data_IF_742785588390
#
_entry.id   IF_742785588390
#
_cell.length_a   1.000
_cell.length_b   1.000
_cell.length_c   1.000
_cell.angle_alpha   90.00
_cell.angle_beta   90.00
_cell.angle_gamma   90.00
#
_symmetry.space_group_name_H-M   'P 1'
#
loop_
_entity.id
_entity.type
_entity.pdbx_description
1 polymer ?
#
# COMPACT_ATOMS: atom_id res chain seq x y z
N UNK A 1 -2.25 -30.68 4.20
CA UNK A 1 -2.39 -29.60 3.56
C UNK A 1 -1.85 -28.95 2.93
N UNK A 2 -1.98 -28.64 2.13
CA UNK A 2 -0.73 -27.66 1.34
C UNK A 2 -1.34 -26.35 1.12
N UNK A 3 -0.43 -25.65 1.58
CA UNK A 3 -0.40 -24.10 1.60
C UNK A 3 0.20 -23.38 0.13
N UNK A 4 -1.20 -23.53 -0.99
CA UNK A 4 -0.67 -22.73 -2.05
C UNK A 4 -0.22 -20.64 -1.89
N UNK A 5 1.09 -20.91 -1.25
CA UNK A 5 1.68 -19.62 -1.39
C UNK A 5 1.71 -19.45 -3.58
N UNK A 6 0.56 -18.98 -3.62
CA UNK A 6 0.89 -18.10 -4.65
C UNK A 6 1.28 -16.61 -4.78
N UNK A 7 2.67 -16.21 -4.43
CA UNK A 7 3.25 -15.30 -4.34
C UNK A 7 2.62 -14.21 -5.49
N UNK A 8 2.34 -13.01 -5.17
CA UNK A 8 1.58 -12.29 -6.47
C UNK A 8 3.12 -12.12 -7.51
N UNK A 9 2.96 -12.43 -8.63
CA UNK A 9 3.83 -11.53 -9.43
C UNK A 9 3.88 -10.51 -9.37
N UNK A 10 4.91 -9.34 -8.69
CA UNK A 10 4.83 -7.95 -8.72
C UNK A 10 4.10 -7.86 -10.46
N UNK A 11 3.48 -7.30 -10.48
CA UNK A 11 2.83 -6.40 -11.58
C UNK A 11 3.34 -5.31 -12.05
N UNK A 12 3.51 -5.10 -13.25
CA UNK A 12 4.47 -4.16 -13.89
C UNK A 12 3.74 -2.70 -13.11
N UNK A 13 4.24 -1.64 -13.08
CA UNK A 13 4.36 -0.32 -12.92
C UNK A 13 2.95 0.35 -13.58
N UNK A 14 2.08 0.64 -14.04
CA UNK A 14 1.40 1.38 -15.22
C UNK A 14 2.32 2.45 -16.06
N UNK A 15 2.03 2.26 -17.26
CA UNK A 15 2.56 3.22 -17.92
C UNK A 15 1.96 4.95 -17.89
N UNK A 16 1.82 5.23 -16.73
CA UNK A 16 1.26 6.35 -16.67
C UNK A 16 1.80 7.34 -15.08
N UNK A 17 1.44 8.11 -15.12
CA UNK A 17 1.88 8.97 -13.65
C UNK A 17 0.93 8.84 -12.62
N UNK A 18 1.54 9.09 -12.13
CA UNK A 18 1.15 8.28 -10.30
C UNK A 18 1.16 9.48 -9.53
N UNK A 19 0.42 9.52 -8.15
CA UNK A 19 0.81 10.35 -7.36
C UNK A 19 0.67 9.71 -5.73
N UNK A 20 1.03 10.40 -4.53
CA UNK A 20 0.89 10.31 -3.68
C UNK A 20 -0.72 10.37 -2.68
N UNK A 21 -0.88 9.57 -2.11
CA UNK A 21 -1.97 9.62 -1.39
C UNK A 21 -2.58 9.96 -0.34
N UNK A 22 -3.20 11.28 -0.26
CA UNK A 22 -3.34 11.93 1.06
C UNK A 22 -4.82 12.22 1.51
N UNK A 23 -4.95 11.70 3.02
CA UNK A 23 -6.53 11.96 3.17
C UNK A 23 -7.15 13.37 3.09
N UNK A 24 -6.55 14.10 2.88
CA UNK A 24 -7.26 15.78 2.15
C UNK A 24 -8.31 15.69 1.06
N UNK A 25 -7.39 14.51 0.04
CA UNK A 25 -7.98 14.14 -1.21
C UNK A 25 -8.96 12.86 -1.18
N UNK A 26 -9.19 12.05 -0.43
CA UNK A 26 -9.96 10.95 -0.72
C UNK A 26 -11.63 11.17 -1.09
N UNK A 27 -11.97 11.93 -0.56
CA UNK A 27 -13.34 11.93 -0.55
C UNK A 27 -13.47 12.57 -2.59
N UNK A 28 -12.71 13.73 -2.68
CA UNK A 28 -12.57 14.31 -4.47
C UNK A 28 -12.32 12.62 -5.12
N UNK A 29 -10.78 11.97 -4.35
CA UNK A 29 -10.66 11.03 -5.61
C UNK A 29 -11.85 9.85 -5.85
N UNK A 30 -12.95 10.02 -4.09
CA UNK A 30 -14.05 8.51 -4.26
C UNK A 30 -15.25 9.20 -5.30
N UNK A 31 -15.26 10.21 -5.49
CA UNK A 31 -16.74 11.20 -5.71
C UNK A 31 -16.34 11.68 -7.60
N UNK A 32 -15.01 12.09 -7.75
CA UNK A 32 -14.82 12.76 -9.07
C UNK A 32 -13.97 12.05 -9.78
N UNK A 33 -13.38 10.45 -9.32
CA UNK A 33 -12.44 9.63 -9.95
C UNK A 33 -11.56 10.26 -10.84
N UNK A 34 -10.82 10.99 -10.58
CA UNK A 34 -9.68 12.20 -11.71
C UNK A 34 -9.03 11.04 -12.16
N UNK A 35 -8.51 11.36 -13.53
CA UNK A 35 -7.33 10.59 -14.39
C UNK A 35 -6.11 10.53 -13.42
N UNK A 36 -6.20 10.12 -12.89
CA UNK A 36 -4.60 9.49 -12.20
C UNK A 36 -4.41 7.96 -12.65
N UNK A 37 -2.92 7.74 -12.80
CA UNK A 37 -2.70 6.52 -13.26
C UNK A 37 -2.53 5.20 -12.60
N UNK A 38 -2.41 5.75 -10.98
CA UNK A 38 -1.77 4.76 -9.77
C UNK A 38 -1.59 5.42 -8.46
N UNK A 39 -1.76 5.44 -7.13
CA UNK A 39 -1.38 6.00 -6.24
C UNK A 39 -0.52 4.90 -5.65
N UNK A 40 0.59 5.90 -4.67
CA UNK A 40 1.31 5.54 -4.11
C UNK A 40 0.64 5.67 -2.22
N UNK A 41 1.49 5.03 -1.35
CA UNK A 41 1.14 4.97 0.00
C UNK A 41 2.23 4.54 0.75
N UNK A 42 2.36 5.14 1.95
CA UNK A 42 3.53 4.88 2.98
C UNK A 42 2.80 3.67 3.44
N UNK A 43 3.46 2.35 3.61
CA UNK A 43 3.30 1.28 4.19
C UNK A 43 3.07 0.97 6.19
N UNK A 44 3.44 2.12 6.72
CA UNK A 44 3.78 2.46 7.75
C UNK A 44 2.60 3.10 8.72
N UNK A 45 1.50 3.96 7.50
CA UNK A 45 0.43 5.17 7.76
C UNK A 45 -0.68 3.12 8.06
N UNK A 46 -0.72 2.38 7.27
CA UNK A 46 -1.43 0.62 7.35
C UNK A 46 -0.89 -0.41 8.29
N UNK A 47 0.03 -0.11 8.92
CA UNK A 47 0.54 -1.17 9.47
C UNK A 47 -0.30 -1.51 11.06
N UNK A 48 -1.39 -0.41 11.38
CA UNK A 48 -2.26 -0.75 12.06
C UNK A 48 -3.17 -1.80 11.65
N UNK A 49 -4.07 -1.69 12.84
CA UNK A 49 -5.78 -2.89 12.67
C UNK A 49 -6.72 -2.61 11.59
N UNK A 50 -6.76 -1.31 11.28
CA UNK A 50 -7.43 -0.71 10.67
C UNK A 50 -8.21 0.10 11.01
N UNK A 51 -9.40 1.12 11.03
CA UNK A 51 -10.00 2.41 10.96
C UNK A 51 -10.35 2.99 9.50
N UNK A 52 -10.15 4.42 9.77
CA UNK A 52 -10.25 5.39 8.82
C UNK A 52 -9.55 5.60 7.55
N UNK A 53 -8.44 5.23 8.17
CA UNK A 53 -7.28 5.17 6.76
C UNK A 53 -7.71 3.55 5.84
N UNK A 54 -7.73 2.51 6.56
CA UNK A 54 -8.03 1.23 5.72
C UNK A 54 -9.30 1.38 4.80
N UNK A 55 -9.96 2.12 5.33
CA UNK A 55 -11.57 2.01 4.99
C UNK A 55 -11.76 3.05 3.61
N UNK A 56 -10.56 4.06 3.80
CA UNK A 56 -10.50 4.87 2.10
C UNK A 56 -9.63 4.05 1.38
N UNK A 57 -8.84 3.67 1.96
CA UNK A 57 -7.11 3.23 1.18
C UNK A 57 -7.72 1.64 0.84
N UNK A 58 -8.95 1.26 0.83
CA UNK A 58 -9.14 0.00 0.34
C UNK A 58 -10.41 0.41 -0.46
N UNK A 59 -11.41 1.54 -0.63
CA UNK A 59 -12.10 2.13 -1.41
C UNK A 59 -11.35 2.59 -2.41
N UNK A 60 -10.19 3.24 -2.46
CA UNK A 60 -9.09 3.72 -3.53
C UNK A 60 -9.12 2.93 -4.37
N UNK A 61 -8.31 1.76 -3.78
CA UNK A 61 -7.43 0.39 -4.89
C UNK A 61 -8.79 -0.34 -5.43
N UNK A 62 -9.67 -0.68 -5.18
CA UNK A 62 -10.80 -0.65 -5.61
C UNK A 62 -10.84 -0.28 -7.46
N UNK A 63 -10.73 1.13 -7.31
CA UNK A 63 -10.96 1.58 -8.51
C UNK A 63 -9.52 2.21 -9.36
N UNK A 64 -8.26 2.37 -8.05
CA UNK A 64 -6.88 2.46 -8.93
C UNK A 64 -5.96 1.60 -8.16
N UNK A 65 -4.77 1.13 -9.19
CA UNK A 65 -3.98 0.56 -9.09
C UNK A 65 -3.19 1.18 -7.91
N UNK A 66 -2.52 0.82 -6.54
CA UNK A 66 -1.40 1.33 -5.59
C UNK A 66 0.22 0.63 -5.91
N UNK A 67 0.95 1.49 -5.49
CA UNK A 67 2.02 1.00 -4.88
C UNK A 67 2.42 1.54 -3.56
N UNK A 68 3.02 0.75 -2.69
CA UNK A 68 3.17 0.82 -1.26
C UNK A 68 4.76 0.69 -1.15
N UNK A 69 5.19 1.92 -0.72
CA UNK A 69 6.50 2.74 0.05
C UNK A 69 6.46 2.55 1.14
N UNK A 70 7.85 1.91 1.60
CA UNK A 70 8.11 1.61 3.19
C UNK A 70 9.10 2.76 3.76
N UNK A 71 8.83 3.52 4.53
CA UNK A 71 9.65 4.67 4.71
C UNK A 71 10.46 4.31 6.44
N UNK A 72 10.28 3.14 7.01
CA UNK A 72 10.65 2.71 8.11
C UNK A 72 11.14 1.36 8.61
N UNK A 73 11.52 1.20 7.79
CA UNK A 73 12.61 -0.18 7.68
C UNK A 73 13.71 -0.22 8.06
N UNK A 74 14.39 0.65 8.05
CA UNK A 74 15.86 1.60 8.66
C UNK A 74 17.07 0.53 8.15
N UNK A 75 17.01 0.36 6.58
CA UNK A 75 18.19 -1.00 6.47
C UNK A 75 19.62 -0.80 6.89
N UNK A 76 19.90 0.15 6.94
CA UNK A 76 21.09 1.05 6.86
C UNK A 76 21.47 0.63 8.50
N UNK A 77 20.38 0.88 9.47
CA UNK A 77 20.70 0.92 10.81
C UNK A 77 21.82 0.09 11.40
N UNK A 78 22.85 0.50 11.89
CA UNK A 78 23.50 -0.19 12.54
C UNK A 78 23.15 -0.84 13.82
N UNK A 79 22.07 -0.79 13.99
CA UNK A 79 21.16 -1.81 15.55
C UNK A 79 20.52 -2.68 14.49
N UNK A 80 20.52 -3.21 13.53
CA UNK A 80 19.44 -3.95 12.51
C UNK A 80 18.69 -3.83 12.64
N UNK A 81 17.45 -4.67 12.02
CA UNK A 81 16.40 -4.45 11.40
C UNK A 81 15.02 -4.68 12.89
N UNK A 82 14.45 -3.60 12.96
CA UNK A 82 13.08 -4.05 14.27
C UNK A 82 12.40 -5.49 13.93
N UNK A 83 12.66 -6.23 14.77
CA UNK A 83 11.83 -7.05 14.63
C UNK A 83 10.06 -7.35 14.98
N UNK A 84 9.54 -8.29 14.01
CA UNK A 84 8.04 -7.60 13.25
C UNK A 84 7.70 -6.46 12.45
N UNK A 85 8.88 -5.76 11.88
CA UNK A 85 8.50 -5.07 11.21
C UNK A 85 8.14 -5.42 9.48
N UNK A 86 8.79 -6.70 8.96
CA UNK A 86 8.61 -7.54 8.19
C UNK A 86 7.42 -7.77 7.73
N UNK A 87 6.80 -8.45 9.21
CA UNK A 87 5.88 -9.04 9.21
C UNK A 87 4.45 -7.71 9.07
N UNK A 88 4.80 -6.76 9.33
CA UNK A 88 3.38 -5.94 9.22
C UNK A 88 3.74 -5.52 7.66
N UNK A 89 5.11 -5.53 7.46
CA UNK A 89 4.92 -4.59 5.44
C UNK A 89 4.31 -5.69 5.39
N UNK A 90 4.13 -6.97 5.16
CA UNK A 90 3.66 -8.42 4.42
C UNK A 90 2.38 -8.00 4.68
N UNK A 91 1.62 -7.71 5.99
CA UNK A 91 0.01 -8.01 5.92
C UNK A 91 0.11 -6.87 5.71
N UNK A 92 0.56 -5.70 4.99
CA UNK A 92 -0.11 -4.31 4.25
C UNK A 92 0.10 -4.87 2.82
N UNK A 93 0.69 -5.45 2.53
CA UNK A 93 0.88 -5.94 0.73
C UNK A 93 0.17 -7.20 0.42
N UNK A 94 0.10 -7.74 1.91
CA UNK A 94 -0.87 -9.01 1.63
C UNK A 94 -2.53 -8.54 1.54
N UNK A 95 -2.51 -7.46 2.15
CA UNK A 95 -4.09 -6.98 1.98
C UNK A 95 -4.58 -6.18 0.47
N UNK A 96 -3.16 -5.07 0.66
CA UNK A 96 -3.35 -4.26 -0.85
C UNK A 96 -2.97 -4.42 -1.94
N UNK A 97 -2.37 -6.04 -2.04
CA UNK A 97 -1.95 -6.53 -3.36
C UNK A 97 -1.17 -5.18 -4.19
N UNK A 98 -0.19 -4.51 -4.02
CA UNK A 98 0.26 -4.37 -4.59
C UNK A 98 0.63 -4.33 -6.02
N UNK A 99 1.36 -3.37 -6.68
CA UNK A 99 2.07 -3.68 -8.67
C UNK A 99 3.59 -4.07 -8.29
#
# INVERSE_FOLDING_TARGET
>A
MTTDRRASAASRPPARAGAGLKPEHYRPILDDHPDIGWFEVHAENYMGAGGPPHHFLERVRADYPLSVHGVGLSIGSAAGLTPGHLDRLKTVVDRYQPF
#
